data_IF_938060593871
#
_entry.id   IF_938060593871
#
_cell.length_a   1.000
_cell.length_b   1.000
_cell.length_c   1.000
_cell.angle_alpha   90.00
_cell.angle_beta   90.00
_cell.angle_gamma   90.00
#
_symmetry.space_group_name_H-M   'P 1'
#
loop_
_entity.id
_entity.type
_entity.pdbx_description
1 polymer ?
#
# COMPACT_ATOMS: atom_id res chain seq x y z
N UNK A 1 13.56 -14.47 -19.82
CA UNK A 1 12.33 -15.79 -20.69
C UNK A 1 11.71 -16.33 -19.93
N UNK A 2 12.16 -17.85 -19.21
CA UNK A 2 11.50 -18.53 -18.27
C UNK A 2 10.28 -18.26 -17.23
N UNK A 3 10.34 -16.89 -16.90
CA UNK A 3 9.28 -16.21 -15.76
C UNK A 3 8.32 -15.43 -16.56
N UNK A 4 8.56 -15.04 -18.02
CA UNK A 4 7.46 -14.64 -19.00
C UNK A 4 6.35 -16.03 -19.37
N UNK A 5 7.46 -16.69 -19.93
CA UNK A 5 6.06 -17.98 -20.05
C UNK A 5 5.43 -18.46 -18.94
N UNK A 6 5.94 -18.99 -18.14
CA UNK A 6 4.44 -19.42 -17.09
C UNK A 6 3.23 -18.38 -16.35
N UNK A 7 4.03 -16.94 -16.64
CA UNK A 7 2.94 -16.18 -16.65
C UNK A 7 1.35 -16.02 -17.61
N UNK A 8 1.90 -16.08 -18.85
CA UNK A 8 0.89 -16.21 -20.13
C UNK A 8 0.29 -17.26 -19.93
N UNK A 9 0.63 -18.76 -20.02
CA UNK A 9 -0.04 -19.56 -19.95
C UNK A 9 -0.75 -20.14 -18.46
N UNK A 10 -0.65 -19.68 -17.46
CA UNK A 10 -1.73 -19.50 -16.07
C UNK A 10 -2.36 -18.61 -16.50
N UNK A 11 -2.39 -17.45 -17.39
CA UNK A 11 -4.00 -16.16 -17.74
C UNK A 11 -4.27 -16.89 -18.75
N UNK A 12 -4.15 -17.66 -19.43
CA UNK A 12 -5.27 -17.91 -20.59
C UNK A 12 -6.20 -18.65 -19.91
N UNK A 13 -5.75 -19.58 -18.41
CA UNK A 13 -6.48 -20.56 -17.60
C UNK A 13 -7.73 -20.11 -17.20
N UNK A 14 -6.77 -18.82 -16.41
CA UNK A 14 -7.30 -18.17 -15.73
C UNK A 14 -8.91 -17.29 -16.63
N UNK A 15 -8.38 -16.96 -17.45
CA UNK A 15 -9.35 -16.37 -18.08
C UNK A 15 -10.37 -17.10 -18.71
N UNK A 16 -10.54 -18.44 -18.92
CA UNK A 16 -11.22 -19.34 -19.72
C UNK A 16 -11.76 -19.73 -17.88
N UNK A 17 -11.55 -19.81 -16.91
CA UNK A 17 -11.90 -20.69 -15.76
C UNK A 17 -12.76 -19.51 -14.82
N UNK A 18 -12.12 -18.68 -14.52
CA UNK A 18 -12.61 -17.70 -13.70
C UNK A 18 -13.45 -16.14 -14.26
N UNK A 19 -13.28 -16.35 -15.83
CA UNK A 19 -14.41 -14.88 -16.15
C UNK A 19 -14.20 -13.89 -14.93
N UNK A 20 -12.54 -13.23 -15.19
CA UNK A 20 -12.43 -11.90 -14.20
C UNK A 20 -12.88 -10.92 -15.23
N UNK A 21 -13.08 -9.80 -14.26
CA UNK A 21 -13.53 -8.10 -14.01
C UNK A 21 -12.82 -7.36 -15.38
N UNK A 22 -13.38 -6.95 -16.70
CA UNK A 22 -12.60 -6.31 -17.55
C UNK A 22 -11.29 -5.42 -17.20
N UNK A 23 -11.51 -5.10 -15.68
CA UNK A 23 -10.60 -4.22 -15.24
C UNK A 23 -9.48 -5.09 -14.48
N UNK A 24 -9.57 -5.90 -14.11
CA UNK A 24 -8.69 -7.27 -14.19
C UNK A 24 -7.99 -7.84 -15.11
N UNK A 25 -8.29 -7.73 -16.03
CA UNK A 25 -8.22 -8.37 -17.13
C UNK A 25 -6.68 -6.69 -17.99
N UNK A 26 -7.85 -5.80 -18.27
CA UNK A 26 -6.66 -4.80 -18.65
C UNK A 26 -5.84 -4.43 -17.42
N UNK A 27 -5.63 -4.85 -15.89
CA UNK A 27 -4.58 -4.64 -15.44
C UNK A 27 -3.20 -5.69 -15.41
N UNK A 28 -3.95 -6.88 -15.63
CA UNK A 28 -2.66 -7.99 -15.88
C UNK A 28 -2.03 -8.09 -17.05
N UNK A 29 -3.03 -7.51 -18.67
CA UNK A 29 -2.22 -6.88 -19.70
C UNK A 29 -1.15 -5.86 -19.44
N UNK A 30 -1.74 -4.63 -18.94
CA UNK A 30 -0.83 -4.22 -18.76
C UNK A 30 0.91 -4.22 -17.57
N UNK A 31 0.40 -4.98 -16.80
CA UNK A 31 1.61 -5.94 -16.38
C UNK A 31 2.57 -6.65 -17.01
N UNK A 32 2.00 -7.76 -17.98
CA UNK A 32 2.54 -8.48 -18.79
C UNK A 32 3.67 -7.90 -19.74
N UNK A 33 2.79 -6.59 -20.09
CA UNK A 33 3.77 -5.77 -21.32
C UNK A 33 4.55 -4.95 -20.53
N UNK A 34 4.86 -4.92 -19.07
CA UNK A 34 5.79 -3.75 -18.56
C UNK A 34 6.73 -3.41 -18.91
N UNK A 35 7.35 -2.55 -19.26
CA UNK A 35 8.83 -2.68 -19.72
C UNK A 35 9.22 -3.28 -20.71
N UNK A 36 8.36 -3.52 -21.61
CA UNK A 36 8.44 -3.95 -23.34
C UNK A 36 8.40 -3.02 -24.21
N UNK A 37 9.53 -2.55 -24.63
CA UNK A 37 9.80 -1.79 -25.93
C UNK A 37 9.11 -1.58 -27.16
N UNK A 38 8.21 -2.64 -27.35
CA UNK A 38 7.26 -3.06 -28.75
C UNK A 38 5.92 -1.77 -27.94
N UNK A 39 5.90 -1.84 -27.24
CA UNK A 39 4.57 -1.07 -26.28
C UNK A 39 4.85 0.74 -26.15
N UNK A 40 6.33 0.95 -26.72
CA UNK A 40 6.96 2.37 -26.53
C UNK A 40 8.05 2.74 -25.30
N UNK A 41 8.49 3.80 -25.57
CA UNK A 41 9.24 4.27 -24.85
C UNK A 41 9.86 5.76 -24.98
N UNK A 42 10.74 6.42 -24.31
CA UNK A 42 11.22 7.72 -24.38
C UNK A 42 13.05 7.55 -24.61
N UNK A 43 13.18 8.17 -25.49
CA UNK A 43 14.32 8.31 -25.68
C UNK A 43 15.46 9.64 -24.80
N UNK A 44 16.46 9.33 -24.33
CA UNK A 44 16.98 9.91 -23.37
C UNK A 44 18.50 10.34 -23.87
N UNK A 45 18.38 11.46 -24.21
CA UNK A 45 20.34 11.82 -24.39
C UNK A 45 21.07 12.55 -23.62
N UNK A 46 22.51 12.54 -23.57
CA UNK A 46 23.33 12.27 -22.57
C UNK A 46 23.92 14.06 -23.15
N UNK A 47 23.59 14.64 -22.38
CA UNK A 47 24.15 16.31 -22.51
C UNK A 47 25.55 16.56 -23.10
N UNK A 48 26.50 15.93 -22.25
CA UNK A 48 27.46 15.70 -22.23
C UNK A 48 28.33 15.16 -23.47
N UNK A 49 27.55 13.63 -24.07
CA UNK A 49 28.13 13.24 -24.76
C UNK A 49 27.40 12.25 -26.37
N UNK A 50 26.33 12.95 -26.06
CA UNK A 50 25.26 13.06 -27.07
C UNK A 50 24.62 11.68 -27.14
N UNK A 51 24.78 10.39 -26.35
CA UNK A 51 24.41 8.99 -26.52
C UNK A 51 23.24 8.97 -26.16
N UNK A 52 22.29 8.15 -26.84
CA UNK A 52 21.21 7.84 -27.08
C UNK A 52 20.94 6.85 -26.16
N UNK A 53 20.09 6.73 -25.01
CA UNK A 53 19.40 6.03 -24.07
C UNK A 53 18.12 6.02 -23.95
N UNK A 54 17.58 4.48 -24.67
CA UNK A 54 15.88 3.51 -24.93
C UNK A 54 15.59 3.45 -23.58
N UNK A 55 14.59 3.91 -22.75
CA UNK A 55 13.96 3.81 -21.64
C UNK A 55 12.15 3.50 -21.87
N UNK A 56 11.85 1.95 -22.15
CA UNK A 56 10.71 1.47 -22.55
C UNK A 56 10.02 1.84 -21.13
N UNK A 57 8.62 2.70 -21.44
CA UNK A 57 7.07 2.47 -20.59
C UNK A 57 6.85 1.74 -19.88
N UNK A 58 6.93 1.59 -18.13
CA UNK A 58 6.13 1.22 -17.47
C UNK A 58 4.62 1.34 -17.10
N UNK A 59 4.19 0.36 -16.86
CA UNK A 59 2.82 0.28 -16.73
C UNK A 59 2.42 0.92 -15.46
N UNK A 60 3.07 1.64 -14.18
CA UNK A 60 2.83 1.90 -13.02
C UNK A 60 2.00 1.40 -11.92
N UNK A 61 2.12 0.35 -12.18
CA UNK A 61 0.47 -0.08 -11.11
C UNK A 61 1.14 -0.87 -10.26
N UNK A 62 0.46 -0.68 -9.31
CA UNK A 62 0.58 -1.50 -7.86
C UNK A 62 1.00 -2.89 -7.71
N UNK A 63 0.51 -3.48 -8.60
CA UNK A 63 -0.21 -4.81 -8.90
C UNK A 63 1.34 -5.34 -9.76
N UNK A 64 1.95 -4.99 -10.28
CA UNK A 64 2.76 -5.13 -11.25
C UNK A 64 4.47 -5.39 -10.23
N UNK A 65 4.34 -6.67 -9.86
CA UNK A 65 6.10 -6.80 -9.24
C UNK A 65 7.25 -5.86 -9.29
N UNK A 66 7.54 -5.46 -10.11
CA UNK A 66 8.47 -4.36 -10.85
C UNK A 66 8.06 -3.17 -10.26
N UNK A 67 6.84 -2.66 -10.46
CA UNK A 67 6.14 -0.85 -10.42
C UNK A 67 5.91 -1.22 -8.89
N UNK A 68 5.45 -1.90 -8.32
CA UNK A 68 5.24 -2.30 -6.89
C UNK A 68 6.09 -2.05 -6.05
N UNK A 69 7.00 -2.57 -6.32
CA UNK A 69 8.21 -2.94 -5.13
C UNK A 69 8.61 -1.49 -5.66
N UNK A 70 9.21 -0.86 -6.81
CA UNK A 70 9.55 -0.08 -6.85
C UNK A 70 8.38 1.64 -5.90
N UNK A 71 7.28 1.35 -5.83
CA UNK A 71 6.30 2.48 -5.53
C UNK A 71 6.11 1.81 -3.67
N UNK A 72 6.90 0.78 -3.45
CA UNK A 72 6.33 0.52 -2.27
C UNK A 72 7.80 0.64 -1.04
N UNK A 73 9.29 0.66 -2.22
CA UNK A 73 10.45 1.38 -1.94
C UNK A 73 10.56 2.66 -1.44
N UNK A 74 9.81 3.65 -2.84
CA UNK A 74 10.09 4.91 -2.50
C UNK A 74 8.80 5.61 -0.97
N UNK A 75 7.80 5.31 -1.07
CA UNK A 75 6.60 4.90 -0.13
C UNK A 75 7.29 4.78 1.11
N UNK A 76 8.07 3.72 1.60
CA UNK A 76 8.86 3.76 2.46
C UNK A 76 9.82 4.68 2.94
N UNK A 77 10.43 4.93 1.96
CA UNK A 77 11.75 6.08 2.12
C UNK A 77 11.15 7.21 2.67
N UNK A 78 9.83 8.09 1.73
CA UNK A 78 9.53 9.20 2.01
C UNK A 78 8.71 8.68 3.28
N UNK A 79 8.18 7.48 4.12
CA UNK A 79 8.04 7.65 5.20
C UNK A 79 8.63 7.87 6.27
N UNK A 80 9.83 6.84 6.11
CA UNK A 80 10.56 7.31 7.03
C UNK A 80 11.25 8.30 7.58
N UNK A 81 11.50 9.47 6.62
CA UNK A 81 11.79 10.54 6.51
C UNK A 81 10.70 11.72 7.39
N UNK A 82 9.77 10.74 7.69
CA UNK A 82 8.51 11.97 8.64
C UNK A 82 8.24 11.20 9.90
N UNK A 83 9.25 9.54 10.78
CA UNK A 83 8.82 9.28 11.76
C UNK A 83 9.62 10.06 13.02
N UNK A 84 9.16 9.98 13.42
CA UNK A 84 10.09 10.90 14.62
C UNK A 84 10.99 10.23 15.73
N UNK A 85 12.15 10.65 15.66
CA UNK A 85 13.29 10.00 16.48
C UNK A 85 12.93 9.66 17.94
N UNK A 86 12.09 8.26 18.02
CA UNK A 86 11.61 7.17 19.11
C UNK A 86 11.48 5.98 18.88
N UNK A 87 10.88 5.39 19.76
CA UNK A 87 10.53 3.46 19.93
C UNK A 87 8.71 3.63 19.15
N UNK A 88 8.90 2.81 18.29
CA UNK A 88 7.49 2.94 17.91
C UNK A 88 7.08 1.30 17.88
N UNK A 89 5.67 1.82 18.33
CA UNK A 89 4.53 0.46 18.22
C UNK A 89 3.42 -0.15 17.56
N UNK A 90 4.16 -1.25 16.73
CA UNK A 90 3.31 -1.87 15.60
C UNK A 90 1.56 -2.20 16.49
N UNK A 91 0.73 -2.00 16.04
CA UNK A 91 -0.66 -2.15 16.79
C UNK A 91 -1.31 -2.46 15.44
N UNK A 92 -2.33 -3.55 15.49
CA UNK A 92 -3.41 -4.27 14.73
C UNK A 92 -4.70 -4.34 15.51
N UNK A 93 -5.79 -3.33 14.76
CA UNK A 93 -7.40 -2.99 15.00
C UNK A 93 -8.15 -3.85 13.92
N UNK A 94 -8.52 -4.85 14.61
CA UNK A 94 -9.41 -5.90 13.98
C UNK A 94 -11.38 -5.81 14.05
N UNK A 95 -11.98 -5.94 12.76
CA UNK A 95 -13.35 -5.77 13.03
C UNK A 95 -13.66 -7.50 13.60
N UNK A 96 -14.42 -7.79 14.61
CA UNK A 96 -15.61 -9.24 14.42
C UNK A 96 -15.78 -9.57 13.29
N UNK A 97 -16.28 -10.26 12.75
CA UNK A 97 -16.38 -11.46 11.89
C UNK A 97 -17.30 -11.42 11.60
N UNK A 98 -18.88 -11.21 12.09
CA UNK A 98 -19.92 -10.93 12.04
C UNK A 98 -20.00 -9.18 11.26
N UNK A 99 -19.15 -8.50 11.63
CA UNK A 99 -19.70 -6.84 11.21
C UNK A 99 -18.99 -6.58 9.69
N UNK A 100 -17.79 -8.02 9.12
CA UNK A 100 -17.32 -7.41 8.25
C UNK A 100 -18.14 -7.24 6.89
N UNK A 101 -18.96 -7.81 6.80
CA UNK A 101 -20.02 -8.00 5.76
C UNK A 101 -20.70 -6.62 5.28
N UNK A 102 -20.79 -5.62 6.66
CA UNK A 102 -21.34 -4.02 6.63
C UNK A 102 -20.02 -3.53 5.57
N UNK A 103 -18.96 -3.39 5.92
CA UNK A 103 -17.54 -2.66 5.43
C UNK A 103 -17.84 -2.96 3.63
N UNK A 104 -18.12 -4.18 3.36
CA UNK A 104 -18.05 -4.62 1.97
C UNK A 104 -19.48 -4.30 1.30
N UNK A 105 -19.92 -3.97 1.80
CA UNK A 105 -21.29 -3.42 1.23
C UNK A 105 -21.16 -1.78 0.83
N UNK A 106 -20.89 -1.40 2.28
CA UNK A 106 -20.38 0.16 2.68
C UNK A 106 -19.51 0.51 2.82
N UNK A 107 -18.39 0.97 1.70
CA UNK A 107 -16.80 1.48 1.86
C UNK A 107 -16.61 2.79 2.81
N UNK A 108 -18.03 3.54 2.72
CA UNK A 108 -17.84 4.42 3.77
C UNK A 108 -17.42 4.49 5.14
N UNK A 109 -18.29 3.29 5.88
CA UNK A 109 -17.14 2.81 7.13
C UNK A 109 -16.13 2.59 7.26
N UNK A 110 -15.34 2.63 6.32
CA UNK A 110 -14.07 2.62 6.60
C UNK A 110 -13.66 4.53 7.38
N UNK A 111 -14.42 5.09 6.87
CA UNK A 111 -14.03 6.72 7.52
C UNK A 111 -14.31 6.21 9.06
N UNK A 112 -15.28 5.67 9.78
CA UNK A 112 -15.72 5.48 10.49
C UNK A 112 -14.62 4.42 11.84
N UNK A 113 -14.68 3.55 11.15
CA UNK A 113 -13.36 2.38 11.78
C UNK A 113 -11.83 3.79 11.83
N UNK A 114 -11.42 4.33 10.94
CA UNK A 114 -10.30 5.40 11.14
C UNK A 114 -10.34 6.00 12.31
N UNK A 115 -11.86 6.94 12.52
CA UNK A 115 -11.95 7.58 13.41
C UNK A 115 -12.13 6.94 14.80
N UNK A 116 -13.06 5.75 15.03
CA UNK A 116 -12.53 5.07 15.76
C UNK A 116 -11.06 4.79 16.74
N UNK A 117 -10.07 4.05 15.56
CA UNK A 117 -9.05 3.97 15.62
C UNK A 117 -8.29 5.02 16.24
N UNK A 118 -8.38 5.83 15.50
CA UNK A 118 -7.78 7.36 15.96
C UNK A 118 -8.09 7.52 17.87
N UNK A 119 -9.43 7.68 17.57
CA UNK A 119 -10.04 8.20 18.97
C UNK A 119 -9.58 7.42 20.21
N UNK A 120 -9.55 5.92 19.66
CA UNK A 120 -9.29 4.75 21.12
C UNK A 120 -7.57 5.26 21.22
N UNK A 121 -6.56 5.64 19.90
CA UNK A 121 -5.27 6.19 20.32
C UNK A 121 -4.89 7.24 21.40
N UNK A 122 -5.56 8.32 20.64
CA UNK A 122 -5.63 9.45 21.52
C UNK A 122 -6.24 9.54 22.93
N UNK A 123 -7.21 8.57 23.20
CA UNK A 123 -7.84 8.51 24.25
C UNK A 123 -6.83 7.59 25.51
N UNK A 124 -6.19 6.86 25.21
CA UNK A 124 -5.08 5.78 25.53
C UNK A 124 -3.82 6.83 26.32
N UNK A 125 -3.33 7.75 25.35
CA UNK A 125 -2.65 8.70 25.23
C UNK A 125 -2.78 9.64 26.58
N UNK A 126 -3.91 10.25 26.04
CA UNK A 126 -4.26 10.87 27.60
C UNK A 126 -4.79 10.75 28.28
N UNK A 127 -4.85 9.07 28.93
CA UNK A 127 -4.82 8.98 30.30
C UNK A 127 -3.56 8.43 30.60
N UNK A 128 -2.63 8.22 30.12
CA UNK A 128 -0.99 7.77 30.56
C UNK A 128 -0.45 8.70 30.67
N UNK A 129 -0.52 9.80 29.83
CA UNK A 129 0.36 11.00 30.16
C UNK A 129 -0.05 11.99 30.38
N UNK A 130 -0.67 12.37 31.88
CA UNK A 130 -1.10 13.57 32.32
C UNK A 130 -0.01 14.09 32.68
N UNK A 131 1.27 13.85 32.95
CA UNK A 131 3.08 14.66 33.26
C UNK A 131 3.39 15.31 32.05
N UNK A 132 3.43 14.85 30.62
CA UNK A 132 4.09 15.27 29.92
C UNK A 132 3.65 15.94 28.48
N UNK A 133 2.51 15.70 28.19
CA UNK A 133 1.11 16.67 27.33
C UNK A 133 1.49 16.45 25.95
N UNK A 134 2.20 15.20 25.48
CA UNK A 134 2.27 14.92 24.37
C UNK A 134 1.56 14.22 23.19
N UNK A 135 1.38 14.68 21.98
CA UNK A 135 0.35 13.93 21.59
C UNK A 135 1.09 13.36 20.19
N UNK A 136 0.80 12.05 20.55
CA UNK A 136 1.28 10.38 19.96
C UNK A 136 1.33 11.11 18.18
N UNK A 137 2.74 10.37 17.53
CA UNK A 137 2.15 10.38 16.13
C UNK A 137 1.84 9.12 15.61
N UNK A 138 1.04 9.29 14.73
CA UNK A 138 0.41 7.66 14.10
C UNK A 138 0.16 7.79 12.79
N UNK A 139 0.66 6.58 12.13
CA UNK A 139 0.13 5.68 11.31
C UNK A 139 -0.88 4.75 10.79
N UNK A 140 -1.92 5.30 10.46
CA UNK A 140 -3.07 4.42 9.76
C UNK A 140 -2.96 3.66 8.36
N UNK A 141 -3.01 2.61 8.42
CA UNK A 141 -3.25 1.98 6.70
C UNK A 141 -4.17 0.58 7.07
N UNK A 142 -4.97 0.74 6.35
CA UNK A 142 -6.19 -0.19 5.84
C UNK A 142 -5.89 -1.13 5.30
N UNK A 143 -5.86 -2.57 5.65
CA UNK A 143 -5.81 -3.90 4.87
C UNK A 143 -7.20 -4.56 4.99
N UNK A 144 -7.46 -4.86 4.04
CA UNK A 144 -9.05 -5.42 3.68
C UNK A 144 -8.67 -6.88 3.48
N UNK A 145 -7.57 -7.54 3.19
CA UNK A 145 -7.59 -8.77 3.49
C UNK A 145 -6.79 -9.54 3.94
N UNK A 146 -6.98 -10.81 5.06
CA UNK A 146 -6.68 -12.10 5.67
C UNK A 146 -4.99 -12.60 4.83
N UNK A 147 -4.15 -13.05 5.71
CA UNK A 147 -2.66 -13.94 4.80
C UNK A 147 -3.96 -14.66 4.13
N UNK A 148 -4.88 -15.36 4.19
CA UNK A 148 -5.65 -16.44 3.54
C UNK A 148 -6.13 -15.60 2.35
N UNK A 149 -6.01 -14.35 2.27
CA UNK A 149 -6.77 -13.84 1.30
C UNK A 149 -8.33 -13.38 1.41
N UNK A 150 -8.79 -13.92 2.28
CA UNK A 150 -10.25 -13.72 2.77
C UNK A 150 -10.87 -12.27 3.09
N UNK A 151 -11.57 -12.12 3.11
CA UNK A 151 -12.34 -10.63 3.07
C UNK A 151 -11.83 -10.07 4.79
N UNK A 152 -10.94 -9.27 5.43
CA UNK A 152 -10.93 -9.57 6.85
C UNK A 152 -10.58 -7.88 6.65
N UNK A 153 -11.47 -7.22 6.73
CA UNK A 153 -11.04 -5.47 6.93
C UNK A 153 -10.47 -5.02 8.53
N UNK A 154 -9.23 -4.80 8.64
CA UNK A 154 -8.19 -4.27 9.75
C UNK A 154 -7.27 -3.13 9.50
N UNK A 155 -7.23 -1.74 10.56
CA UNK A 155 -6.02 -1.47 10.53
C UNK A 155 -4.29 -1.48 11.09
N UNK A 156 -3.47 -1.57 10.40
CA UNK A 156 -2.48 -1.53 11.03
C UNK A 156 -2.00 -0.35 11.47
N UNK A 157 -1.39 0.42 12.63
CA UNK A 157 -1.02 1.19 13.10
C UNK A 157 0.09 1.34 14.08
N UNK A 158 0.97 2.49 13.24
CA UNK A 158 2.36 2.28 13.72
C UNK A 158 2.51 3.79 14.76
N UNK A 159 2.57 3.90 15.48
CA UNK A 159 2.15 4.49 16.78
C UNK A 159 3.62 5.09 17.44
N UNK A 160 4.22 5.99 17.47
CA UNK A 160 5.10 6.83 18.44
C UNK A 160 4.73 6.78 20.20
N UNK A 161 6.09 6.27 20.91
CA UNK A 161 5.66 6.01 22.22
C UNK A 161 5.95 7.22 22.93
N UNK A 162 6.78 8.46 22.28
CA UNK A 162 7.00 9.56 22.72
C UNK A 162 6.38 10.86 21.21
N UNK A 163 7.17 12.26 21.88
CA UNK A 163 6.59 12.83 21.09
C UNK A 163 7.12 14.59 21.63
N UNK A 164 6.94 15.45 20.82
CA UNK A 164 7.22 16.89 21.46
C UNK A 164 6.33 17.08 22.19
N UNK A 165 6.39 17.00 23.75
CA UNK A 165 5.29 17.80 24.71
C UNK A 165 5.78 19.23 24.56
N UNK A 166 4.68 19.90 24.82
CA UNK A 166 3.73 21.17 25.07
C UNK A 166 5.37 22.36 26.26
N UNK A 167 6.06 21.56 26.59
CA UNK A 167 7.25 22.42 27.36
C UNK A 167 8.44 22.07 26.73
N UNK A 168 8.62 23.40 25.99
CA UNK A 168 10.33 23.84 25.50
C UNK A 168 9.97 25.23 26.02
#
# INVERSE_FOLDING_TARGET
RQRQMCKETDYEHILYELHPRQTEIENISKMIHCGDPSYGGAFFACPDCGELKFVPFRCKSRFCPSCGNMYNQKRSFHMSCKLVNCVHRHCVFTIPEELRIYFLNDRSLFNCLFHSVRDVVLRMFHKQNKAELFTPGFILVLHTFGRDLKWNPHIHALISEGGAGNHT
#
